data_IF_784791125882
#
_entry.id   IF_784791125882
#
_cell.length_a   1.000
_cell.length_b   1.000
_cell.length_c   1.000
_cell.angle_alpha   90.00
_cell.angle_beta   90.00
_cell.angle_gamma   90.00
#
_symmetry.space_group_name_H-M   'P 1'
#
loop_
_entity.id
_entity.type
_entity.pdbx_description
1 polymer ?
#
# COMPACT_ATOMS: atom_id res chain seq x y z
N UNK A 1 -10.82 24.58 27.05
CA UNK A 1 -11.30 23.35 27.38
C UNK A 1 -10.06 22.88 25.50
N UNK A 2 -9.58 22.12 26.29
CA UNK A 2 -8.93 21.40 25.49
C UNK A 2 -9.78 20.20 25.03
N UNK A 3 -10.09 19.84 23.55
CA UNK A 3 -10.31 18.66 23.14
C UNK A 3 -9.20 17.55 23.19
N UNK A 4 -9.74 16.48 23.80
CA UNK A 4 -8.63 15.23 24.35
C UNK A 4 -8.66 14.30 22.98
N UNK A 5 -7.74 14.52 22.36
CA UNK A 5 -7.79 13.05 20.73
C UNK A 5 -7.66 11.73 21.54
N UNK A 6 -8.56 10.69 21.04
CA UNK A 6 -8.23 9.68 21.99
C UNK A 6 -6.96 8.86 21.49
N UNK A 7 -6.02 8.04 21.72
CA UNK A 7 -4.82 7.72 21.19
C UNK A 7 -4.75 7.13 20.21
N UNK A 8 -6.33 6.48 19.49
CA UNK A 8 -6.15 5.59 18.44
C UNK A 8 -6.50 6.33 17.05
N UNK A 9 -7.48 7.31 17.63
CA UNK A 9 -7.23 8.15 16.32
C UNK A 9 -6.41 9.01 16.02
N UNK A 10 -5.62 9.71 16.94
CA UNK A 10 -3.97 9.64 16.77
C UNK A 10 -3.00 9.36 15.89
N UNK A 11 -3.24 7.88 16.28
CA UNK A 11 -2.41 6.94 15.11
C UNK A 11 -2.59 7.37 13.68
N UNK A 12 -3.91 7.81 13.61
CA UNK A 12 -3.96 8.36 11.81
C UNK A 12 -3.73 9.29 11.07
N UNK A 13 -2.85 9.95 11.96
CA UNK A 13 -1.50 11.13 11.96
C UNK A 13 -0.72 10.51 11.54
N UNK A 14 -0.16 9.27 11.77
CA UNK A 14 1.47 8.59 11.02
C UNK A 14 0.91 7.74 9.77
N UNK A 15 1.74 7.79 8.96
CA UNK A 15 1.81 7.04 7.22
C UNK A 15 2.41 6.08 7.41
N UNK A 16 2.07 4.63 7.94
CA UNK A 16 2.48 3.83 8.36
C UNK A 16 3.53 3.04 6.88
N UNK A 17 4.65 2.27 6.76
CA UNK A 17 5.55 1.95 5.84
C UNK A 17 6.44 3.36 5.46
N UNK A 18 6.25 4.44 6.23
CA UNK A 18 7.09 5.34 5.96
C UNK A 18 8.14 5.90 6.88
N UNK A 19 8.41 4.69 7.72
CA UNK A 19 9.77 4.92 8.41
C UNK A 19 11.02 4.26 7.87
N UNK A 20 11.77 5.27 7.59
CA UNK A 20 13.03 4.71 6.90
C UNK A 20 14.70 5.45 7.02
N UNK A 21 15.55 4.58 6.68
CA UNK A 21 16.80 4.97 6.94
C UNK A 21 17.05 5.90 5.59
N UNK A 22 17.94 7.05 6.16
CA UNK A 22 18.91 8.14 4.71
C UNK A 22 19.99 8.18 5.00
N UNK A 23 20.95 8.99 4.34
CA UNK A 23 22.33 9.30 4.38
C UNK A 23 22.62 9.98 5.70
N UNK A 24 21.40 10.93 5.77
CA UNK A 24 21.59 11.93 7.05
C UNK A 24 20.95 11.74 8.30
N UNK A 25 20.28 10.31 8.58
CA UNK A 25 19.38 9.87 9.57
C UNK A 25 18.38 9.19 9.58
N UNK A 26 17.44 9.49 9.90
CA UNK A 26 16.07 8.53 9.84
C UNK A 26 14.46 9.42 9.51
N UNK A 27 13.76 8.58 8.56
CA UNK A 27 12.69 9.91 8.20
C UNK A 27 11.48 9.51 8.42
N UNK A 28 10.61 9.82 8.60
CA UNK A 28 9.00 9.41 9.01
C UNK A 28 8.23 10.39 8.47
N UNK A 29 6.97 10.05 7.99
CA UNK A 29 5.55 10.76 7.38
C UNK A 29 4.86 11.02 7.87
N UNK A 30 3.78 12.28 8.58
CA UNK A 30 2.88 12.48 8.77
C UNK A 30 1.89 13.25 8.04
N UNK A 31 1.04 12.59 8.18
CA UNK A 31 -0.37 13.32 6.76
C UNK A 31 -1.61 13.57 8.58
N UNK A 32 -2.24 14.99 7.86
CA UNK A 32 -3.26 15.08 8.59
C UNK A 32 -4.76 14.39 8.07
N UNK A 33 -5.23 13.57 8.90
CA UNK A 33 -6.12 12.78 8.64
C UNK A 33 -7.56 12.99 9.45
N UNK A 34 -7.83 14.24 10.31
CA UNK A 34 -8.59 14.82 11.82
C UNK A 34 -9.24 15.68 11.36
N UNK A 35 -8.32 16.65 11.72
CA UNK A 35 -8.95 18.24 11.29
C UNK A 35 -7.82 19.19 10.91
N UNK A 36 -8.17 20.40 11.09
CA UNK A 36 -7.35 21.82 10.92
C UNK A 36 -6.53 21.56 11.98
N UNK A 37 -5.89 22.07 12.34
CA UNK A 37 -4.99 22.16 13.41
C UNK A 37 -3.31 23.27 13.02
N UNK A 38 -3.24 23.86 13.80
CA UNK A 38 -1.75 24.25 13.63
C UNK A 38 -0.56 23.83 14.61
N UNK A 39 0.20 23.25 14.22
CA UNK A 39 1.66 22.96 15.24
C UNK A 39 2.34 23.70 15.99
N UNK A 40 2.40 24.19 17.26
CA UNK A 40 2.79 25.24 18.39
C UNK A 40 4.51 25.29 18.58
N UNK A 41 4.45 23.43 18.42
CA UNK A 41 5.77 23.24 18.93
C UNK A 41 6.34 21.47 18.83
N UNK A 42 6.66 20.78 18.58
CA UNK A 42 7.52 19.74 18.59
C UNK A 42 8.33 19.36 19.59
N UNK A 43 8.14 18.67 20.86
CA UNK A 43 8.65 18.86 21.95
C UNK A 43 9.41 17.47 22.16
N UNK A 44 9.29 16.36 21.20
CA UNK A 44 10.53 15.50 21.02
C UNK A 44 10.27 14.31 19.99
N UNK A 45 11.18 13.66 19.69
CA UNK A 45 11.19 12.52 18.62
C UNK A 45 11.33 11.33 19.33
N UNK A 46 11.17 10.15 19.58
CA UNK A 46 11.98 8.77 20.34
C UNK A 46 11.59 7.91 19.20
N UNK A 47 12.67 7.09 19.12
CA UNK A 47 12.71 5.83 18.60
C UNK A 47 13.41 4.64 19.57
N UNK A 48 12.28 3.88 19.74
CA UNK A 48 12.93 2.73 20.55
C UNK A 48 13.55 3.49 22.09
N UNK A 49 12.88 4.38 22.45
CA UNK A 49 13.18 5.12 23.84
C UNK A 49 14.33 6.57 23.89
N UNK A 50 14.94 5.65 22.95
CA UNK A 50 16.65 6.78 22.28
C UNK A 50 15.77 8.20 21.29
N UNK A 51 15.84 9.46 22.23
CA UNK A 51 15.41 10.76 22.11
C UNK A 51 16.22 11.43 20.30
N UNK A 52 15.95 11.84 19.46
CA UNK A 52 15.89 12.32 18.63
C UNK A 52 17.12 13.95 19.20
N UNK A 53 17.88 14.00 18.61
CA UNK A 53 18.58 15.78 18.91
C UNK A 53 17.25 16.64 18.50
N UNK A 54 17.06 17.66 19.49
CA UNK A 54 15.99 18.61 18.92
C UNK A 54 16.54 19.40 17.78
N UNK A 55 17.47 19.57 17.93
CA UNK A 55 18.22 20.42 16.62
C UNK A 55 18.01 20.14 15.28
N UNK A 56 18.48 18.42 15.01
CA UNK A 56 18.43 17.43 14.19
C UNK A 56 17.03 17.73 13.96
N UNK A 57 15.92 17.59 14.16
CA UNK A 57 14.37 17.69 13.86
C UNK A 57 14.58 18.34 12.92
N UNK A 58 14.11 18.29 11.38
CA UNK A 58 13.39 19.03 10.11
C UNK A 58 12.27 18.59 9.81
N UNK A 59 11.39 19.33 9.71
CA UNK A 59 9.95 18.82 8.74
C UNK A 59 9.97 19.22 7.80
N UNK A 60 10.18 18.48 6.71
CA UNK A 60 9.85 18.55 4.93
C UNK A 60 8.41 19.33 4.85
N UNK A 61 8.14 20.29 4.08
CA UNK A 61 6.68 20.51 3.81
C UNK A 61 6.10 20.21 2.49
N UNK A 62 7.12 20.01 1.60
CA UNK A 62 7.05 19.91 0.52
C UNK A 62 7.82 21.11 -0.53
N UNK A 63 7.77 21.34 -1.74
CA UNK A 63 8.66 22.18 -2.94
C UNK A 63 10.07 22.46 -2.12
N UNK A 64 10.81 21.66 -1.71
CA UNK A 64 12.06 22.21 -1.10
C UNK A 64 12.27 22.87 0.34
N UNK A 65 11.07 23.13 0.82
CA UNK A 65 10.60 23.88 1.90
C UNK A 65 11.13 22.78 3.24
N UNK A 66 12.37 23.38 4.01
CA UNK A 66 12.81 22.25 5.17
C UNK A 66 12.19 23.43 6.37
N UNK A 67 11.77 23.04 7.22
CA UNK A 67 11.67 23.86 8.68
C UNK A 67 12.39 23.57 9.53
N UNK A 68 13.04 23.53 10.59
CA UNK A 68 13.50 23.30 11.87
C UNK A 68 12.61 23.28 13.27
N UNK A 69 12.69 21.72 13.81
CA UNK A 69 11.84 21.89 15.02
C UNK A 69 11.37 23.13 15.95
N UNK A 70 12.72 23.68 15.99
CA UNK A 70 13.15 24.99 17.24
C UNK A 70 12.36 25.91 16.44
N UNK A 71 12.03 26.61 15.15
CA UNK A 71 11.44 27.73 14.49
C UNK A 71 10.02 27.23 14.95
N UNK A 72 9.57 26.09 14.98
CA UNK A 72 7.87 26.25 15.59
C UNK A 72 7.80 26.74 16.86
N UNK A 73 6.78 27.71 16.91
CA UNK A 73 6.56 28.29 18.22
C UNK A 73 4.96 28.94 18.59
N UNK A 74 4.80 29.18 19.57
CA UNK A 74 3.48 30.11 19.02
C UNK A 74 2.90 30.99 18.36
N UNK A 75 4.13 31.82 18.19
CA UNK A 75 4.14 32.79 17.06
C UNK A 75 4.54 32.64 16.13
N UNK A 76 5.11 31.82 16.01
CA UNK A 76 5.23 31.35 14.61
C UNK A 76 4.96 29.47 13.91
N UNK A 77 3.56 29.56 14.55
CA UNK A 77 3.22 28.41 14.46
C UNK A 77 3.25 27.74 12.98
N UNK A 78 3.24 25.83 12.78
CA UNK A 78 3.39 25.28 11.48
C UNK A 78 1.67 25.27 11.54
N UNK A 79 1.03 25.47 10.21
CA UNK A 79 0.30 25.05 9.72
C UNK A 79 0.43 23.89 9.04
N UNK A 80 -0.95 23.11 9.55
CA UNK A 80 -1.26 21.34 9.48
C UNK A 80 -2.96 21.40 9.15
N UNK A 81 -3.36 21.86 8.12
CA UNK A 81 -4.30 21.66 7.78
C UNK A 81 -5.02 20.03 6.92
N UNK A 82 -5.89 19.93 7.23
CA UNK A 82 -6.72 18.09 6.63
C UNK A 82 -6.22 18.14 5.28
N UNK A 83 -5.55 16.80 4.91
CA UNK A 83 -4.57 16.20 4.19
C UNK A 83 -3.33 16.44 3.62
N UNK A 84 -2.87 17.63 4.62
CA UNK A 84 -1.43 18.24 4.41
C UNK A 84 -0.60 17.17 5.13
N UNK A 85 0.49 16.79 4.42
CA UNK A 85 1.56 15.93 4.35
C UNK A 85 3.01 16.78 4.76
N UNK A 86 3.64 15.75 5.70
CA UNK A 86 4.80 16.46 6.21
C UNK A 86 5.67 15.71 6.73
N UNK A 87 7.10 15.57 6.44
CA UNK A 87 8.22 14.50 6.03
C UNK A 87 9.01 15.25 7.56
N UNK A 88 8.85 13.87 8.52
CA UNK A 88 10.12 14.28 9.70
C UNK A 88 11.65 13.93 9.03
N UNK A 89 12.24 14.28 9.18
CA UNK A 89 13.94 14.35 8.85
C UNK A 89 14.60 14.40 10.22
N UNK A 90 15.12 13.16 11.62
CA UNK A 90 15.64 13.04 12.05
C UNK A 90 17.13 12.91 11.73
N UNK A 91 17.88 13.88 11.66
CA UNK A 91 19.38 14.32 11.00
C UNK A 91 20.04 14.12 12.16
N UNK A 92 21.24 13.14 12.03
CA UNK A 92 22.51 12.73 12.57
C UNK A 92 21.74 11.45 14.01
N UNK A 93 20.29 11.15 13.50
CA UNK A 93 20.04 9.51 14.50
C UNK A 93 20.36 8.66 13.74
N UNK A 94 21.16 7.62 14.48
CA UNK A 94 21.86 6.71 13.77
C UNK A 94 20.88 5.61 12.96
N UNK A 95 21.28 5.36 12.23
CA UNK A 95 20.56 3.80 11.24
C UNK A 95 19.91 2.80 12.04
N UNK A 96 18.45 2.86 11.88
CA UNK A 96 17.58 1.60 12.65
C UNK A 96 18.39 0.35 11.97
N UNK A 97 18.17 -1.19 12.72
CA UNK A 97 18.18 -2.01 12.08
C UNK A 97 16.99 -2.52 11.74
N UNK A 98 16.64 -3.49 10.53
CA UNK A 98 15.86 -3.96 10.10
C UNK A 98 15.18 -4.95 11.43
N UNK A 99 13.43 -4.41 11.15
CA UNK A 99 12.69 -4.56 11.96
C UNK A 99 11.44 -3.74 12.82
N UNK A 100 10.55 -4.18 13.60
CA UNK A 100 9.63 -3.25 14.37
C UNK A 100 10.28 -2.42 15.26
N UNK A 101 9.78 -0.94 15.06
CA UNK A 101 10.36 0.44 16.23
C UNK A 101 9.33 0.44 16.66
N UNK A 102 9.50 1.43 18.02
CA UNK A 102 8.41 2.09 18.38
C UNK A 102 8.95 3.53 18.30
N UNK A 103 7.89 4.45 17.75
CA UNK A 103 8.22 5.41 17.25
C UNK A 103 6.89 6.51 18.59
N UNK A 104 7.77 7.34 19.12
CA UNK A 104 6.71 8.82 20.28
C UNK A 104 7.46 9.82 19.57
N UNK A 105 6.07 11.30 19.11
CA UNK A 105 6.50 11.78 18.78
C UNK A 105 5.38 12.73 19.92
N UNK A 106 6.33 13.54 20.40
CA UNK A 106 5.30 14.85 20.92
C UNK A 106 5.24 16.02 20.75
N UNK A 107 4.01 16.77 20.58
CA UNK A 107 3.67 17.81 19.77
C UNK A 107 2.43 18.72 20.64
N UNK A 108 3.12 19.72 20.40
CA UNK A 108 1.68 20.23 20.97
C UNK A 108 0.59 21.77 19.46
N UNK A 109 -0.27 21.29 19.14
CA UNK A 109 -1.44 21.79 18.40
C UNK A 109 -2.34 22.64 18.74
N UNK A 110 -2.75 23.45 18.25
CA UNK A 110 -4.02 24.38 18.60
C UNK A 110 -5.24 23.78 17.18
N UNK A 111 -6.30 23.28 17.94
CA UNK A 111 -6.70 23.90 19.50
C UNK A 111 -6.99 22.56 20.20
N UNK A 112 -5.84 21.96 20.30
CA UNK A 112 -5.93 20.60 21.31
C UNK A 112 -5.26 20.13 22.05
N UNK A 113 -4.10 21.23 21.93
CA UNK A 113 -3.44 20.96 22.82
C UNK A 113 -2.04 20.04 23.10
N UNK A 114 -1.58 19.39 24.35
CA UNK A 114 -0.63 18.72 23.80
C UNK A 114 -1.00 17.73 23.35
N UNK A 115 -0.23 16.52 22.63
CA UNK A 115 -0.30 15.06 21.95
C UNK A 115 0.90 14.73 21.95
N UNK A 116 0.52 13.42 22.04
CA UNK A 116 1.83 12.03 22.64
C UNK A 116 1.28 10.89 21.01
N UNK A 117 1.65 11.26 20.12
CA UNK A 117 1.16 10.14 19.05
C UNK A 117 2.74 9.21 18.97
N UNK A 118 1.93 7.84 19.42
CA UNK A 118 2.78 6.78 19.50
C UNK A 118 1.87 5.42 18.48
N UNK A 119 3.29 5.29 17.62
CA UNK A 119 3.33 4.07 16.60
C UNK A 119 4.49 3.11 16.82
N UNK A 120 4.04 1.87 15.78
CA UNK A 120 4.77 0.80 15.55
C UNK A 120 5.10 0.62 14.53
N UNK A 121 6.28 1.08 13.42
CA UNK A 121 5.99 0.57 11.98
C UNK A 121 8.06 -0.16 12.29
N UNK A 122 7.66 -0.55 11.13
CA UNK A 122 8.95 -1.45 10.46
C UNK A 122 9.88 -0.42 9.55
N UNK A 123 11.40 -0.70 10.02
CA UNK A 123 12.37 -1.00 8.35
C UNK A 123 12.21 -2.36 8.27
N UNK A 124 11.98 -2.31 6.71
CA UNK A 124 12.06 -3.18 6.06
C UNK A 124 13.52 -3.25 4.95
N UNK A 125 14.15 -4.24 4.60
CA UNK A 125 14.94 -4.73 4.36
C UNK A 125 14.54 -3.75 2.61
N UNK A 126 15.39 -3.31 1.84
CA UNK A 126 14.62 -2.32 0.58
C UNK A 126 13.77 -3.04 0.05
N UNK A 127 12.40 -3.11 -0.04
CA UNK A 127 11.47 -3.71 -0.61
C UNK A 127 11.88 -4.04 -2.79
N UNK A 128 12.11 -4.98 -2.59
CA UNK A 128 12.31 -5.35 -4.28
C UNK A 128 11.35 -4.31 -4.59
N UNK A 129 11.39 -3.48 -5.66
CA UNK A 129 10.93 -2.56 -6.67
C UNK A 129 9.55 -3.36 -6.74
N UNK A 130 8.08 -3.18 -6.39
CA UNK A 130 7.32 -3.83 -6.39
C UNK A 130 7.12 -4.19 -8.00
N UNK A 131 7.17 -5.55 -8.77
CA UNK A 131 7.07 -6.15 -9.65
C UNK A 131 5.74 -5.94 -10.28
N UNK A 132 5.57 -4.91 -11.04
CA UNK A 132 4.55 -4.54 -11.75
C UNK A 132 4.00 -6.07 -12.86
N UNK A 133 2.86 -5.96 -12.58
CA UNK A 133 2.25 -6.91 -13.93
C UNK A 133 1.97 -6.18 -15.49
N UNK A 134 2.39 -6.68 -16.14
CA UNK A 134 2.33 -5.63 -17.81
C UNK A 134 0.80 -5.54 -18.36
N UNK A 135 0.73 -3.89 -18.46
CA UNK A 135 -0.15 -3.39 -18.44
C UNK A 135 -0.44 -2.71 -19.87
N UNK A 136 -1.13 -2.55 -20.71
CA UNK A 136 -1.52 -1.93 -21.82
C UNK A 136 -2.86 -0.92 -21.54
N UNK A 137 -2.34 0.07 -21.42
CA UNK A 137 -3.69 1.40 -21.27
C UNK A 137 -4.51 1.69 -22.23
N UNK A 138 -4.31 0.88 -23.70
CA UNK A 138 -5.03 1.14 -24.79
C UNK A 138 -6.24 0.00 -24.91
N UNK A 139 -4.95 -1.16 -25.54
CA UNK A 139 -5.71 -2.55 -25.36
C UNK A 139 -4.95 -3.59 -24.37
N UNK A 140 -5.56 -3.59 -23.32
CA UNK A 140 -5.17 -4.62 -22.19
C UNK A 140 -5.15 -6.04 -22.74
N UNK A 141 -6.49 -6.34 -23.50
CA UNK A 141 -7.08 -7.62 -23.83
C UNK A 141 -6.80 -8.23 -24.61
N UNK A 142 -5.87 -8.42 -25.61
CA UNK A 142 -5.64 -8.99 -26.83
C UNK A 142 -4.28 -10.34 -26.32
N UNK A 143 -4.40 -10.70 -27.73
CA UNK A 143 -3.16 -11.79 -27.41
C UNK A 143 -2.23 -11.59 -27.26
N UNK A 144 -1.42 -10.43 -27.70
CA UNK A 144 0.20 -10.04 -27.66
C UNK A 144 0.22 -10.00 -25.95
N UNK A 145 -0.74 -8.88 -25.58
CA UNK A 145 -0.67 -8.71 -24.16
C UNK A 145 -0.80 -10.26 -22.85
N UNK A 146 -1.77 -11.31 -23.34
CA UNK A 146 -1.62 -12.40 -22.96
C UNK A 146 -0.02 -13.10 -22.71
N UNK A 147 0.39 -13.24 -23.61
CA UNK A 147 1.55 -13.86 -24.08
C UNK A 147 2.90 -12.52 -23.74
N UNK A 148 2.32 -11.50 -23.34
CA UNK A 148 4.02 -10.92 -22.60
C UNK A 148 3.60 -11.01 -21.20
N UNK A 149 2.22 -11.29 -20.73
CA UNK A 149 2.22 -12.01 -19.41
C UNK A 149 2.54 -13.34 -18.69
N UNK A 150 2.65 -14.01 -20.13
CA UNK A 150 3.08 -15.38 -19.59
C UNK A 150 4.04 -15.58 -19.63
N UNK A 151 5.17 -14.75 -20.30
CA UNK A 151 6.81 -14.43 -20.39
C UNK A 151 7.20 -13.83 -18.95
N UNK A 152 6.13 -13.07 -18.77
CA UNK A 152 6.73 -11.81 -17.64
C UNK A 152 6.53 -13.12 -16.07
N UNK A 153 5.50 -14.11 -16.29
CA UNK A 153 5.02 -15.20 -14.91
C UNK A 153 5.84 -16.17 -14.69
N UNK A 154 6.53 -16.76 -16.01
CA UNK A 154 7.48 -17.62 -16.63
C UNK A 154 8.87 -17.04 -15.80
N UNK A 155 9.18 -15.63 -16.08
CA UNK A 155 10.55 -15.02 -15.82
C UNK A 155 10.86 -15.15 -14.03
N UNK A 156 9.39 -14.47 -13.85
CA UNK A 156 9.13 -14.20 -12.14
C UNK A 156 9.21 -15.67 -11.38
N UNK A 157 8.26 -16.72 -11.88
CA UNK A 157 8.36 -18.26 -11.20
C UNK A 157 9.39 -19.02 -11.67
N UNK A 158 10.58 -18.78 -12.21
CA UNK A 158 11.02 -19.78 -13.13
C UNK A 158 10.61 -21.15 -13.56
N UNK A 159 9.37 -20.60 -13.87
CA UNK A 159 8.19 -22.18 -14.40
C UNK A 159 7.79 -21.78 -15.56
N UNK A 160 7.72 -22.86 -16.36
CA UNK A 160 6.90 -22.99 -17.79
C UNK A 160 5.69 -22.76 -17.37
N UNK A 161 4.38 -21.86 -18.06
CA UNK A 161 3.14 -22.27 -18.17
C UNK A 161 2.84 -23.11 -19.25
N UNK A 162 2.56 -24.72 -19.25
CA UNK A 162 2.76 -25.33 -20.23
C UNK A 162 1.05 -25.82 -20.26
N UNK A 163 0.14 -25.36 -19.45
CA UNK A 163 -1.52 -25.65 -19.66
C UNK A 163 -2.18 -24.88 -19.86
N UNK A 164 -1.31 -23.74 -19.25
CA UNK A 164 -2.34 -22.24 -18.70
C UNK A 164 -2.63 -21.30 -20.19
N UNK A 165 -1.63 -21.50 -21.09
CA UNK A 165 -1.58 -20.76 -22.48
C UNK A 165 -2.66 -21.22 -23.22
N UNK A 166 -3.02 -22.17 -22.93
CA UNK A 166 -3.63 -23.38 -24.03
C UNK A 166 -5.30 -23.32 -24.21
N UNK A 167 -5.94 -22.30 -25.10
CA UNK A 167 -6.80 -21.85 -25.10
C UNK A 167 -7.47 -21.23 -26.21
N UNK A 168 -8.70 -21.45 -26.58
CA UNK A 168 -9.20 -21.77 -27.77
C UNK A 168 -10.15 -19.97 -28.39
N UNK A 169 -10.28 -19.13 -27.98
CA UNK A 169 -10.90 -18.20 -27.59
C UNK A 169 -10.07 -16.82 -27.90
N UNK A 170 -10.73 -15.73 -28.31
CA UNK A 170 -9.88 -14.35 -28.08
C UNK A 170 -10.25 -13.89 -27.16
N UNK A 171 -8.85 -13.56 -26.55
CA UNK A 171 -8.32 -13.11 -25.34
C UNK A 171 -9.53 -11.36 -24.65
N UNK A 172 -10.04 -10.66 -25.86
CA UNK A 172 -10.78 -9.41 -26.01
C UNK A 172 -12.42 -10.09 -25.01
N UNK A 173 -12.83 -11.60 -25.03
CA UNK A 173 -14.05 -11.97 -25.13
C UNK A 173 -13.59 -11.15 -23.31
N UNK A 174 -12.89 -11.24 -22.25
CA UNK A 174 -12.38 -11.71 -21.09
C UNK A 174 -12.75 -9.88 -20.68
N UNK A 175 -13.20 -9.15 -21.36
CA UNK A 175 -12.83 -7.53 -21.36
C UNK A 175 -14.14 -7.54 -20.13
N UNK A 176 -14.42 -6.86 -19.11
CA UNK A 176 -14.80 -6.59 -17.97
C UNK A 176 -14.93 -7.33 -17.02
N UNK A 177 -14.59 -8.75 -17.16
CA UNK A 177 -14.50 -9.99 -16.41
C UNK A 177 -13.39 -10.08 -15.55
N UNK A 178 -12.16 -10.34 -16.82
CA UNK A 178 -10.94 -10.76 -15.90
C UNK A 178 -9.68 -9.68 -16.43
N UNK A 179 -9.49 -9.44 -15.10
CA UNK A 179 -8.30 -8.27 -15.47
C UNK A 179 -6.67 -8.97 -15.45
N UNK A 180 -5.69 -8.77 -16.58
CA UNK A 180 -4.63 -9.64 -16.43
C UNK A 180 -4.77 -10.72 -17.13
N UNK A 181 -5.75 -10.69 -17.92
CA UNK A 181 -5.54 -12.16 -18.30
C UNK A 181 -4.42 -12.40 -19.41
N UNK A 182 -3.66 -14.11 -18.94
CA UNK A 182 -2.75 -14.84 -18.71
C UNK A 182 -2.93 -16.31 -19.27
N UNK A 183 -4.35 -16.55 -19.28
CA UNK A 183 -4.41 -17.96 -19.86
C UNK A 183 -5.83 -18.71 -19.22
N UNK A 184 -6.19 -20.17 -19.37
CA UNK A 184 -6.98 -20.41 -18.84
C UNK A 184 -6.74 -21.73 -17.44
N UNK A 185 -7.48 -21.95 -16.45
CA UNK A 185 -7.72 -23.53 -16.09
C UNK A 185 -8.13 -24.39 -16.44
N UNK A 186 -7.64 -25.70 -16.70
CA UNK A 186 -8.59 -26.74 -17.65
C UNK A 186 -9.15 -27.39 -16.62
N UNK A 187 -10.73 -27.96 -16.71
CA UNK A 187 -11.07 -28.71 -16.08
C UNK A 187 -11.78 -30.09 -17.15
N UNK A 188 -11.64 -30.97 -16.83
CA UNK A 188 -11.86 -31.66 -17.17
C UNK A 188 -13.33 -32.38 -16.99
N UNK A 189 -13.76 -32.88 -18.41
CA UNK A 189 -15.17 -32.92 -19.00
C UNK A 189 -15.21 -34.55 -19.45
N UNK A 190 -16.17 -35.36 -18.74
CA UNK A 190 -16.65 -36.17 -19.14
C UNK A 190 -18.11 -36.51 -19.50
N UNK A 191 -18.64 -37.54 -19.82
CA UNK A 191 -19.76 -37.52 -20.54
C UNK A 191 -20.81 -38.89 -19.39
N UNK A 192 -21.82 -38.21 -19.50
CA UNK A 192 -22.78 -39.11 -18.86
C UNK A 192 -24.03 -39.87 -19.78
N UNK A 193 -24.33 -40.88 -19.52
CA UNK A 193 -25.54 -41.24 -20.52
C UNK A 193 -25.17 -42.17 -21.67
N UNK A 194 -26.36 -42.54 -22.27
CA UNK A 194 -27.29 -42.17 -22.89
C UNK A 194 -28.71 -41.72 -22.07
N UNK A 195 -28.87 -40.67 -21.60
CA UNK A 195 -30.01 -40.57 -20.56
C UNK A 195 -31.27 -40.23 -21.89
N UNK A 196 -31.92 -41.44 -20.96
CA UNK A 196 -33.33 -40.92 -22.49
C UNK A 196 -34.18 -39.91 -21.64
N UNK A 197 -34.84 -38.78 -22.05
CA UNK A 197 -35.36 -37.92 -21.00
C UNK A 197 -37.03 -37.80 -21.94
N UNK A 198 -37.84 -37.64 -21.65
CA UNK A 198 -39.40 -37.47 -21.86
C UNK A 198 -39.97 -36.35 -20.61
N UNK A 199 -39.61 -35.27 -21.40
CA UNK A 199 -40.19 -33.81 -20.91
C UNK A 199 -40.71 -33.23 -21.90
N UNK A 200 -41.43 -31.95 -21.52
CA UNK A 200 -42.07 -31.03 -21.86
C UNK A 200 -41.20 -30.62 -23.74
N UNK A 201 -40.15 -29.81 -22.80
CA UNK A 201 -39.02 -29.45 -23.63
C UNK A 201 -37.80 -29.99 -24.31
N UNK A 202 -37.80 -30.98 -23.89
CA UNK A 202 -36.82 -32.37 -24.42
C UNK A 202 -37.32 -33.58 -24.59
N UNK A 203 -37.20 -34.23 -25.64
CA UNK A 203 -37.69 -35.79 -25.82
C UNK A 203 -36.71 -36.50 -26.66
N UNK A 204 -36.11 -37.22 -26.08
CA UNK A 204 -34.98 -38.61 -26.71
C UNK A 204 -34.30 -39.17 -25.97
N UNK A 205 -32.47 -39.48 -26.55
CA UNK A 205 -32.09 -39.64 -25.85
C UNK A 205 -30.33 -38.93 -25.82
N UNK A 206 -29.85 -38.65 -24.73
CA UNK A 206 -29.03 -37.15 -24.55
C UNK A 206 -27.25 -37.70 -23.82
N UNK A 207 -26.66 -37.51 -24.42
CA UNK A 207 -25.27 -37.49 -24.05
C UNK A 207 -25.17 -36.23 -22.92
N UNK A 208 -24.62 -35.91 -21.44
CA UNK A 208 -24.80 -35.03 -20.31
C UNK A 208 -23.21 -34.72 -20.29
N UNK A 209 -22.63 -33.29 -20.59
CA UNK A 209 -21.52 -33.33 -20.36
C UNK A 209 -21.51 -33.27 -18.48
N UNK A 210 -20.70 -33.56 -18.21
CA UNK A 210 -20.27 -33.38 -16.45
C UNK A 210 -18.84 -33.03 -16.63
N UNK A 211 -18.57 -31.38 -15.82
CA UNK A 211 -17.48 -31.37 -15.22
C UNK A 211 -17.52 -31.72 -13.79
N UNK A 212 -16.27 -32.33 -13.32
CA UNK A 212 -16.35 -32.66 -11.90
C UNK A 212 -14.93 -31.61 -11.12
N UNK A 213 -14.97 -32.03 -10.73
CA UNK A 213 -13.59 -31.14 -9.51
C UNK A 213 -13.38 -32.47 -8.35
#
# INVERSE_FOLDING_TARGET
>A
MFLKIPALILKQLYTFGSLANTAEGVRLTLKNRLSDASVTRIASVTIDGKEAPHSGIEIDLGDDERLRAAAISKAAALDFPLKKTVVLHLVGFGPLANGNHEIVVKFDATPFGELDLKVTDAIAEETPKRVQIPYDKEDDHNQRMAEVRQGFVGDYSGKKLEHVNRYSFDPAVTRGNIENFVGVAQIPIGLAGPLRVNGEHAQGEFLIPLATT
#
